data_IF_814555905237
#
_entry.id   IF_814555905237
#
_cell.length_a   1.000
_cell.length_b   1.000
_cell.length_c   1.000
_cell.angle_alpha   90.00
_cell.angle_beta   90.00
_cell.angle_gamma   90.00
#
_symmetry.space_group_name_H-M   'P 1'
#
loop_
_entity.id
_entity.type
_entity.pdbx_description
1 polymer ?
#
# COMPACT_ATOMS: atom_id res chain seq x y z
N UNK A 1 7.94 24.31 -3.03
CA UNK A 1 7.21 23.30 -3.81
C UNK A 1 7.62 22.46 -4.87
N UNK A 2 8.16 23.40 -5.68
CA UNK A 2 9.12 22.62 -6.77
C UNK A 2 9.54 21.29 -6.54
N UNK A 3 10.89 21.21 -5.44
CA UNK A 3 11.69 20.21 -5.48
C UNK A 3 11.05 19.05 -4.76
N UNK A 4 9.80 19.07 -4.48
CA UNK A 4 9.22 18.05 -3.65
C UNK A 4 8.54 16.97 -4.53
N UNK A 5 7.32 17.82 -5.51
CA UNK A 5 6.59 16.92 -6.48
C UNK A 5 7.53 16.78 -7.45
N UNK A 6 9.36 16.99 -7.43
CA UNK A 6 9.78 16.08 -8.96
C UNK A 6 10.11 14.93 -8.29
N UNK A 7 10.12 14.55 -6.97
CA UNK A 7 9.92 12.91 -6.39
C UNK A 7 8.61 12.19 -6.37
N UNK A 8 7.72 12.87 -7.10
CA UNK A 8 5.88 12.11 -6.38
C UNK A 8 6.02 11.60 -7.60
N UNK A 9 5.50 10.36 -8.27
CA UNK A 9 5.23 9.60 -9.48
C UNK A 9 3.60 9.64 -9.12
N UNK A 10 3.11 10.34 -9.88
CA UNK A 10 1.16 9.79 -9.95
C UNK A 10 0.98 9.30 -11.18
N UNK A 11 -0.39 8.15 -10.07
CA UNK A 11 -0.23 7.01 -11.06
C UNK A 11 -2.23 7.29 -11.47
N UNK A 12 -2.41 7.07 -12.62
CA UNK A 12 -4.11 6.87 -12.46
C UNK A 12 -4.37 5.53 -11.76
N UNK A 13 -5.53 5.41 -11.11
CA UNK A 13 -5.94 4.30 -10.79
C UNK A 13 -6.54 3.33 -11.95
N UNK A 14 -7.00 3.81 -13.18
CA UNK A 14 -7.13 3.23 -14.57
C UNK A 14 -6.37 2.35 -15.17
N UNK A 15 -4.95 2.61 -14.70
CA UNK A 15 -3.81 1.47 -15.09
C UNK A 15 -3.38 0.71 -14.05
N UNK A 16 -4.17 0.36 -13.07
CA UNK A 16 -4.03 -0.66 -12.34
C UNK A 16 -4.99 -1.90 -12.88
N UNK A 17 -4.73 -3.11 -13.34
CA UNK A 17 -5.27 -3.97 -13.76
C UNK A 17 -6.13 -5.18 -12.69
N UNK A 18 -7.48 -5.13 -13.79
CA UNK A 18 -8.65 -5.86 -13.16
C UNK A 18 -8.16 -6.63 -11.56
N UNK A 19 -7.48 -7.42 -12.33
CA UNK A 19 -6.48 -8.83 -11.56
C UNK A 19 -5.73 -8.21 -9.86
N UNK A 20 -5.45 -7.20 -10.22
CA UNK A 20 -4.52 -6.39 -9.05
C UNK A 20 -5.72 -6.03 -8.39
N UNK A 21 -6.46 -5.31 -8.88
CA UNK A 21 -7.64 -4.36 -8.02
C UNK A 21 -8.38 -5.49 -7.12
N UNK A 22 -8.90 -6.98 -7.57
CA UNK A 22 -9.82 -7.59 -7.22
C UNK A 22 -8.87 -8.38 -6.23
N UNK A 23 -7.75 -8.62 -6.33
CA UNK A 23 -6.68 -9.01 -5.08
C UNK A 23 -6.72 -8.01 -3.72
N UNK A 24 -6.49 -6.91 -4.02
CA UNK A 24 -6.76 -5.90 -3.24
C UNK A 24 -7.98 -5.76 -2.49
N UNK A 25 -9.16 -5.86 -3.01
CA UNK A 25 -10.53 -6.10 -2.65
C UNK A 25 -10.24 -7.20 -1.63
N UNK A 26 -9.83 -8.69 -2.10
CA UNK A 26 -9.46 -9.53 -1.62
C UNK A 26 -9.09 -9.53 0.11
N UNK A 27 -7.87 -8.72 -0.26
CA UNK A 27 -6.86 -8.18 1.14
C UNK A 27 -7.53 -7.30 1.85
N UNK A 28 -8.37 -6.49 1.58
CA UNK A 28 -9.17 -5.13 2.35
C UNK A 28 -10.25 -5.95 2.85
N UNK A 29 -11.35 -6.55 1.98
CA UNK A 29 -12.52 -7.41 2.92
C UNK A 29 -12.56 -7.70 4.29
N UNK A 30 -13.29 -6.68 5.03
CA UNK A 30 -13.29 -7.06 6.43
C UNK A 30 -12.18 -6.43 7.21
N UNK A 31 -11.37 -5.45 6.53
CA UNK A 31 -10.64 -4.70 7.39
C UNK A 31 -11.22 -3.22 6.68
N UNK A 32 -10.93 -2.64 5.88
CA UNK A 32 -11.34 -1.01 5.51
C UNK A 32 -11.61 -1.07 3.86
N UNK A 33 -12.44 -1.23 3.36
CA UNK A 33 -12.67 -1.13 1.73
C UNK A 33 -12.19 0.37 1.02
N UNK A 34 -12.32 1.07 1.81
CA UNK A 34 -11.93 2.66 1.64
C UNK A 34 -10.09 2.67 1.21
N UNK A 35 -9.35 1.79 1.47
CA UNK A 35 -7.96 1.94 1.47
C UNK A 35 -7.40 0.88 0.13
N UNK A 36 -8.23 0.69 -0.63
CA UNK A 36 -8.08 -0.50 -1.57
C UNK A 36 -7.49 -0.05 -2.92
N UNK A 37 -7.26 0.66 -3.18
CA UNK A 37 -6.84 1.59 -4.25
C UNK A 37 -5.17 2.08 -3.59
N UNK A 38 -5.24 2.07 -2.44
CA UNK A 38 -3.61 1.92 -2.06
C UNK A 38 -2.76 0.60 -2.26
N UNK A 39 -4.17 -0.23 -1.39
CA UNK A 39 -3.27 -1.81 -1.70
C UNK A 39 -3.10 -2.51 -3.17
N UNK A 40 -4.00 -1.70 -3.88
CA UNK A 40 -4.16 -2.41 -5.27
C UNK A 40 -3.07 -1.69 -6.02
N UNK A 41 -2.54 -0.22 -5.76
CA UNK A 41 -1.39 0.62 -6.29
C UNK A 41 0.15 -0.38 -5.88
N UNK A 42 0.26 -0.48 -5.07
CA UNK A 42 0.97 -1.35 -3.89
C UNK A 42 1.70 -2.87 -4.94
N UNK A 43 0.48 -3.67 -4.73
CA UNK A 43 0.56 -4.90 -5.80
C UNK A 43 0.91 -4.45 -7.31
N UNK A 44 0.17 -3.72 -7.79
CA UNK A 44 0.34 -3.50 -9.66
C UNK A 44 2.25 -2.88 -9.24
N UNK A 45 2.72 -1.93 -8.56
CA UNK A 45 4.10 -1.87 -8.35
C UNK A 45 4.87 -2.54 -7.66
N UNK A 46 4.64 -3.39 -7.42
CA UNK A 46 5.62 -4.62 -6.24
C UNK A 46 6.00 -3.35 -5.66
N UNK A 47 5.77 -2.82 -4.79
CA UNK A 47 6.21 -1.53 -3.96
C UNK A 47 5.79 -2.24 -2.47
N UNK A 48 6.47 -1.40 -1.88
CA UNK A 48 6.11 -1.82 0.14
C UNK A 48 4.93 -0.54 0.31
N UNK A 49 4.11 -0.57 0.82
CA UNK A 49 2.83 0.16 1.12
C UNK A 49 3.46 0.42 2.90
N UNK A 50 3.80 1.79 2.64
CA UNK A 50 3.82 2.21 4.28
C UNK A 50 2.47 2.93 4.99
N UNK A 51 2.17 2.63 5.83
CA UNK A 51 0.69 2.82 6.48
C UNK A 51 1.05 3.20 7.94
N UNK A 52 0.10 4.56 8.08
CA UNK A 52 0.27 4.48 10.10
C UNK A 52 -1.48 4.16 10.65
N UNK A 53 -1.99 3.60 9.67
CA UNK A 53 -2.85 2.77 10.18
C UNK A 53 -3.13 1.34 10.84
N UNK A 54 -3.09 1.33 11.75
CA UNK A 54 -2.74 0.03 12.97
C UNK A 54 -3.69 -1.30 12.43
N UNK A 55 -4.79 -1.12 11.68
CA UNK A 55 -6.03 -0.95 11.45
C UNK A 55 -5.73 -2.06 10.34
N UNK A 56 -5.25 -1.85 9.32
CA UNK A 56 -5.11 -1.75 7.93
C UNK A 56 -3.61 -2.56 8.04
N UNK A 57 -2.65 -2.20 8.49
CA UNK A 57 -1.36 -2.70 8.62
C UNK A 57 -1.63 -4.20 9.40
N UNK A 58 -2.12 -4.54 10.81
CA UNK A 58 -2.54 -5.84 10.89
C UNK A 58 -3.36 -6.51 10.05
N UNK A 59 -4.67 -5.98 10.02
CA UNK A 59 -5.41 -7.07 8.67
C UNK A 59 -4.58 -7.20 7.46
N UNK A 60 -3.94 -6.84 6.87
CA UNK A 60 -2.98 -7.03 5.60
C UNK A 60 -2.14 -8.00 6.19
N UNK A 61 -1.53 -7.76 6.74
CA UNK A 61 0.11 -9.23 8.14
C UNK A 61 -0.76 -10.12 7.96
N UNK A 62 -1.97 -9.89 8.62
CA UNK A 62 -2.74 -11.55 9.55
C UNK A 62 -3.48 -12.04 7.89
N UNK A 63 -3.76 -11.56 6.53
CA UNK A 63 -4.06 -12.17 5.04
C UNK A 63 -2.72 -12.31 4.61
N UNK A 64 -1.71 -11.65 4.99
CA UNK A 64 -0.48 -12.79 4.16
C UNK A 64 0.17 -11.59 3.15
N UNK A 65 -0.35 -10.17 3.57
CA UNK A 65 0.26 -9.18 2.85
C UNK A 65 1.53 -8.81 3.24
N UNK A 66 2.44 -9.43 3.30
CA UNK A 66 3.79 -8.99 3.92
C UNK A 66 4.32 -7.72 3.28
N UNK A 67 4.21 -6.98 2.26
CA UNK A 67 5.04 -5.86 1.69
C UNK A 67 3.74 -4.70 2.12
N UNK A 68 3.86 -4.62 3.41
CA UNK A 68 3.36 -3.77 4.40
C UNK A 68 4.17 -3.21 5.30
N UNK A 69 4.74 -2.11 5.65
CA UNK A 69 5.17 -1.19 6.94
C UNK A 69 4.71 -0.61 7.27
N UNK A 70 4.95 -0.33 8.99
CA UNK A 70 4.14 0.79 9.54
C UNK A 70 5.68 2.08 9.94
N UNK A 71 5.68 2.89 10.89
CA UNK A 71 6.54 3.78 11.33
C UNK A 71 7.18 3.29 11.70
N UNK A 72 7.64 2.17 12.98
CA UNK A 72 8.59 1.94 13.25
C UNK A 72 9.27 1.08 12.66
N UNK A 73 9.33 0.39 11.86
CA UNK A 73 9.78 -0.57 10.24
C UNK A 73 10.19 0.00 9.85
N UNK A 74 9.63 1.14 9.21
CA UNK A 74 10.45 2.16 7.83
C UNK A 74 11.21 2.62 8.79
N UNK A 75 11.67 3.20 9.99
CA UNK A 75 12.78 3.67 10.32
C UNK A 75 13.79 2.77 10.09
N UNK A 76 13.39 1.42 10.69
CA UNK A 76 14.11 0.45 10.93
C UNK A 76 15.20 0.40 9.35
N UNK A 77 14.52 0.58 8.19
CA UNK A 77 14.72 0.67 6.79
C UNK A 77 15.50 1.59 6.25
N UNK A 78 15.31 2.70 6.61
CA UNK A 78 15.99 4.00 6.50
C UNK A 78 17.11 3.66 6.80
N UNK A 79 17.15 3.55 8.11
CA UNK A 79 18.52 3.54 8.68
C UNK A 79 19.95 2.39 7.67
N UNK A 80 19.42 1.69 7.24
CA UNK A 80 20.49 1.23 6.53
C UNK A 80 20.89 2.02 5.35
#
# INVERSE_FOLDING_TARGET
MYLIIKRLTFVNENQITAENWQQAVDLTTGIDVKDVSFVALAIQADAVLWTGDKKLYKGLKEKGFSNVVNREELRELIKR
#
